data_IF_792719494529
#
_entry.id   IF_792719494529
#
_cell.length_a   1.000
_cell.length_b   1.000
_cell.length_c   1.000
_cell.angle_alpha   90.00
_cell.angle_beta   90.00
_cell.angle_gamma   90.00
#
_symmetry.space_group_name_H-M   'P 1'
#
loop_
_entity.id
_entity.type
_entity.pdbx_description
1 polymer ?
#
# COMPACT_ATOMS: atom_id res chain seq x y z
N UNK A 1 1.96 -29.88 -14.48
CA UNK A 1 1.73 -29.30 -15.53
C UNK A 1 1.13 -28.23 -15.59
N UNK A 2 1.81 -27.04 -16.14
CA UNK A 2 3.01 -26.34 -16.20
C UNK A 2 3.33 -25.52 -15.67
N UNK A 3 4.79 -25.12 -15.87
CA UNK A 3 5.41 -23.57 -15.17
C UNK A 3 6.92 -24.29 -15.39
N UNK A 4 7.01 -25.05 -16.00
CA UNK A 4 8.45 -25.42 -16.19
C UNK A 4 8.83 -24.26 -17.86
N UNK A 5 8.14 -23.93 -18.64
CA UNK A 5 8.12 -23.14 -19.29
C UNK A 5 9.55 -22.04 -19.48
N UNK A 6 9.62 -21.57 -18.14
CA UNK A 6 10.59 -20.42 -17.78
C UNK A 6 11.83 -20.68 -17.73
N UNK A 7 12.26 -22.37 -17.31
CA UNK A 7 13.50 -22.22 -16.81
C UNK A 7 14.40 -22.10 -17.95
N UNK A 8 14.21 -22.04 -19.50
CA UNK A 8 15.07 -22.34 -20.30
C UNK A 8 14.68 -20.83 -21.05
N UNK A 9 14.46 -19.71 -21.08
CA UNK A 9 14.44 -18.68 -21.48
C UNK A 9 15.54 -17.44 -21.00
N UNK A 10 16.65 -17.44 -21.90
CA UNK A 10 17.70 -16.00 -21.39
C UNK A 10 17.06 -14.78 -20.04
N UNK A 11 15.56 -14.04 -21.50
CA UNK A 11 14.89 -13.44 -20.75
C UNK A 11 14.61 -13.80 -19.30
N UNK A 12 14.26 -15.08 -18.66
CA UNK A 12 13.49 -15.80 -17.59
C UNK A 12 14.63 -15.49 -16.62
N UNK A 13 15.76 -15.65 -17.28
CA UNK A 13 16.81 -16.15 -16.02
C UNK A 13 17.18 -14.45 -15.99
N UNK A 14 17.48 -13.44 -16.74
CA UNK A 14 17.13 -12.34 -16.55
C UNK A 14 16.76 -11.22 -15.79
N UNK A 15 15.06 -12.10 -15.33
CA UNK A 15 14.39 -11.60 -14.77
C UNK A 15 14.49 -12.46 -13.27
N UNK A 16 14.19 -13.53 -13.42
CA UNK A 16 15.15 -14.21 -11.84
C UNK A 16 16.02 -13.75 -11.05
N UNK A 17 16.97 -13.45 -12.21
CA UNK A 17 18.20 -11.87 -11.48
C UNK A 17 18.15 -10.44 -10.96
N UNK A 18 17.37 -10.17 -11.70
CA UNK A 18 17.03 -8.70 -11.54
C UNK A 18 15.70 -9.23 -10.10
N UNK A 19 15.21 -9.45 -10.44
CA UNK A 19 14.06 -9.96 -8.50
C UNK A 19 15.08 -10.08 -7.42
N UNK A 20 16.39 -10.86 -8.44
CA UNK A 20 17.57 -11.30 -7.03
C UNK A 20 18.09 -9.67 -6.48
N UNK A 21 18.90 -9.24 -7.65
CA UNK A 21 19.29 -8.23 -7.70
C UNK A 21 18.52 -7.45 -6.55
N UNK A 22 17.00 -6.74 -6.81
CA UNK A 22 16.29 -5.91 -6.75
C UNK A 22 15.81 -6.17 -5.07
N UNK A 23 15.39 -7.92 -4.58
CA UNK A 23 15.14 -8.09 -3.44
C UNK A 23 16.18 -7.82 -2.20
N UNK A 24 17.42 -7.75 -2.91
CA UNK A 24 18.28 -6.83 -1.49
C UNK A 24 18.60 -5.32 -1.59
N UNK A 25 17.66 -4.48 -2.79
CA UNK A 25 17.51 -3.49 -2.72
C UNK A 25 16.62 -2.36 -2.39
N UNK A 26 15.50 -2.80 -2.16
CA UNK A 26 14.22 -3.04 -1.40
C UNK A 26 12.84 -2.27 -2.56
N UNK A 27 11.82 -2.45 -2.08
CA UNK A 27 10.77 -2.26 -2.37
C UNK A 27 9.59 -3.40 -2.29
N UNK A 28 8.53 -3.32 -1.85
CA UNK A 28 7.57 -3.49 -1.30
C UNK A 28 7.23 -5.07 -2.62
N UNK A 29 7.06 -4.67 -3.72
CA UNK A 29 7.19 -5.81 -5.15
C UNK A 29 7.76 -6.64 -5.43
N UNK A 30 9.19 -6.41 -4.86
CA UNK A 30 10.44 -7.52 -5.07
C UNK A 30 10.26 -8.80 -3.90
N UNK A 31 9.46 -8.33 -2.69
CA UNK A 31 9.58 -8.83 -1.74
C UNK A 31 8.23 -9.88 -2.12
N UNK A 32 7.47 -9.48 -2.70
CA UNK A 32 5.49 -10.06 -3.40
C UNK A 32 6.05 -10.81 -4.39
N UNK A 33 6.96 -10.21 -5.41
CA UNK A 33 7.77 -11.14 -6.86
C UNK A 33 8.26 -12.12 -6.00
N UNK A 34 8.81 -12.31 -5.27
CA UNK A 34 9.98 -13.69 -4.48
C UNK A 34 9.03 -15.13 -4.85
N UNK A 35 9.94 -15.90 -5.02
CA UNK A 35 9.19 -17.47 -4.74
C UNK A 35 8.76 -17.75 -3.74
N UNK A 36 7.74 -17.97 -4.02
CA UNK A 36 6.20 -18.41 -2.72
C UNK A 36 6.48 -20.02 -2.91
N UNK A 37 6.74 -20.06 -1.10
CA UNK A 37 7.24 -21.77 -0.88
C UNK A 37 6.20 -22.30 -0.72
N UNK A 38 4.64 -21.46 -0.21
CA UNK A 38 3.71 -21.93 0.24
C UNK A 38 2.43 -20.77 -0.03
N UNK A 39 0.89 -21.14 -0.79
CA UNK A 39 -0.27 -20.36 -0.69
C UNK A 39 -0.61 -20.04 0.08
N UNK A 40 -0.15 -20.04 1.82
CA UNK A 40 -0.70 -19.14 2.69
C UNK A 40 0.20 -18.03 3.40
N UNK A 41 1.32 -17.79 2.44
CA UNK A 41 2.58 -17.12 2.99
C UNK A 41 2.07 -15.78 2.59
N UNK A 42 1.40 -14.87 3.66
CA UNK A 42 0.99 -13.24 3.53
C UNK A 42 1.84 -12.49 3.04
N UNK A 43 2.22 -11.38 2.67
CA UNK A 43 3.04 -10.36 2.24
C UNK A 43 2.86 -8.81 2.96
N UNK A 44 3.63 -8.39 3.54
CA UNK A 44 3.13 -6.89 3.63
C UNK A 44 3.52 -6.63 2.75
N UNK A 45 2.41 -4.76 2.66
CA UNK A 45 2.24 -4.09 1.66
C UNK A 45 2.36 -3.04 2.60
N UNK A 46 1.94 -2.44 2.94
CA UNK A 46 2.13 -1.29 4.12
C UNK A 46 2.79 -1.85 5.90
N UNK A 47 3.17 -1.20 6.40
CA UNK A 47 3.25 -1.22 7.84
C UNK A 47 2.57 -1.97 8.55
N UNK A 48 3.07 -2.98 9.30
CA UNK A 48 2.02 -3.71 10.21
C UNK A 48 2.65 -3.25 11.82
N UNK A 49 1.45 -2.76 12.72
CA UNK A 49 1.85 -2.24 13.44
C UNK A 49 0.83 -1.92 14.72
N UNK A 50 1.34 -2.42 15.86
CA UNK A 50 0.52 -2.24 17.10
C UNK A 50 1.24 -1.28 18.09
N UNK A 51 0.58 0.22 18.45
CA UNK A 51 1.31 0.96 19.16
C UNK A 51 -0.13 1.40 20.42
N UNK A 52 0.34 1.87 21.66
CA UNK A 52 -0.42 2.49 22.35
C UNK A 52 -0.02 4.15 22.39
N UNK A 53 -1.26 5.04 22.01
CA UNK A 53 -1.45 6.34 22.06
C UNK A 53 -1.70 7.29 22.79
N UNK A 54 -1.67 8.42 22.99
CA UNK A 54 -2.24 9.71 23.83
C UNK A 54 -2.20 10.68 23.12
N UNK A 55 -3.32 11.29 22.72
CA UNK A 55 -3.76 12.21 21.98
C UNK A 55 -4.03 13.79 22.75
N UNK A 56 -3.61 14.88 21.97
CA UNK A 56 -3.50 16.07 22.76
C UNK A 56 -5.04 16.14 23.31
N UNK A 57 -6.00 15.96 22.32
CA UNK A 57 -7.24 16.31 22.13
C UNK A 57 -8.32 15.02 21.57
N UNK A 58 -9.52 14.96 22.02
CA UNK A 58 -10.68 14.31 21.07
C UNK A 58 -11.20 14.81 20.35
N UNK A 59 -11.62 14.26 18.88
CA UNK A 59 -12.83 14.84 18.40
C UNK A 59 -13.82 14.69 18.38
N UNK A 60 -14.60 14.72 19.63
CA UNK A 60 -15.94 14.13 19.86
C UNK A 60 -16.77 14.76 19.18
N UNK A 61 -17.23 15.79 18.36
CA UNK A 61 -18.21 16.30 17.47
C UNK A 61 -18.18 15.62 15.99
N UNK A 62 -17.11 14.90 15.44
CA UNK A 62 -16.89 13.71 14.54
C UNK A 62 -17.66 12.42 14.91
N UNK A 63 -17.46 12.21 15.98
CA UNK A 63 -18.15 10.78 16.70
C UNK A 63 -19.65 11.09 18.15
N UNK A 64 -20.28 12.28 17.68
CA UNK A 64 -21.33 12.51 18.28
C UNK A 64 -22.83 11.67 17.92
N UNK A 65 -22.70 10.68 17.17
CA UNK A 65 -23.73 9.47 17.08
C UNK A 65 -23.47 8.85 17.74
N UNK A 66 -22.46 8.64 18.12
CA UNK A 66 -22.18 7.61 19.42
C UNK A 66 -22.88 7.73 20.75
N UNK A 67 -23.13 6.76 21.67
CA UNK A 67 -23.84 6.78 22.73
C UNK A 67 -22.84 6.98 23.80
N UNK A 68 -21.14 6.41 23.71
CA UNK A 68 -20.20 6.63 24.56
C UNK A 68 -19.36 7.95 23.99
N UNK A 69 -19.64 8.94 23.17
CA UNK A 69 -19.01 10.41 22.58
C UNK A 69 -18.14 10.82 22.92
N UNK A 70 -19.18 11.41 24.52
CA UNK A 70 -18.83 12.35 25.56
C UNK A 70 -17.90 11.38 26.80
N UNK A 71 -18.22 10.09 26.95
CA UNK A 71 -16.89 9.83 27.62
C UNK A 71 -15.52 9.03 26.70
N UNK A 72 -15.61 9.56 25.56
CA UNK A 72 -14.41 8.98 24.50
C UNK A 72 -13.33 9.73 25.40
N UNK A 73 -12.09 8.83 25.52
CA UNK A 73 -10.74 9.05 26.38
C UNK A 73 -9.95 9.62 25.02
N UNK A 74 -8.59 10.25 26.09
CA UNK A 74 -7.26 10.53 24.67
C UNK A 74 -6.60 9.56 24.29
N UNK A 75 -6.52 8.50 25.10
CA UNK A 75 -5.89 7.64 25.14
C UNK A 75 -6.46 6.41 24.30
N UNK A 76 -5.82 5.95 23.35
CA UNK A 76 -6.10 4.66 22.47
C UNK A 76 -4.67 3.90 22.20
N UNK A 77 -5.47 2.58 21.91
CA UNK A 77 -4.56 1.47 20.97
C UNK A 77 -4.60 1.85 19.59
N UNK A 78 -3.49 2.39 18.57
CA UNK A 78 -3.61 2.35 17.21
C UNK A 78 -3.02 0.87 16.44
N UNK A 79 -3.18 0.81 15.44
CA UNK A 79 -2.85 -0.76 14.81
C UNK A 79 -2.96 -0.14 13.39
N UNK A 80 -1.88 -0.83 12.65
CA UNK A 80 -2.29 -1.34 11.17
C UNK A 80 -2.14 -2.84 10.98
N UNK A 81 -2.94 -3.45 10.15
CA UNK A 81 -2.17 -4.23 9.77
C UNK A 81 -2.91 -4.31 8.08
N UNK A 82 -1.53 -4.33 7.67
CA UNK A 82 -1.76 -3.93 5.62
C UNK A 82 -0.82 -5.78 5.26
N UNK A 83 -1.56 -5.87 4.27
CA UNK A 83 -1.29 -7.36 3.09
C UNK A 83 -1.33 -7.24 1.36
N UNK A 84 -0.60 -7.79 1.12
CA UNK A 84 -0.90 -7.72 -0.60
C UNK A 84 -0.16 -8.89 -0.62
N UNK A 85 -1.10 -9.27 -1.81
CA UNK A 85 -1.52 -10.48 -2.54
C UNK A 85 -1.61 -10.46 -3.99
N UNK A 86 -0.06 -11.38 -4.24
CA UNK A 86 -0.04 -11.34 -5.84
C UNK A 86 -1.09 -11.97 -6.44
N UNK A 87 -2.21 -11.56 -7.36
CA UNK A 87 -2.99 -12.33 -8.05
C UNK A 87 -2.62 -12.73 -9.68
N UNK A 88 -1.79 -11.98 -10.38
CA UNK A 88 -1.44 -12.97 -11.70
C UNK A 88 0.38 -11.85 -11.82
N UNK A 89 1.50 -12.84 -11.58
CA UNK A 89 2.87 -12.49 -12.31
C UNK A 89 2.90 -12.62 -13.53
N UNK A 90 3.58 -11.06 -13.93
CA UNK A 90 4.14 -11.20 -15.58
C UNK A 90 2.86 -11.18 -16.62
N UNK A 91 1.97 -10.53 -15.97
CA UNK A 91 0.31 -9.95 -16.34
C UNK A 91 0.82 -9.07 -17.97
N UNK A 92 1.98 -8.49 -17.81
CA UNK A 92 2.38 -7.28 -19.04
C UNK A 92 3.26 -7.71 -19.75
N UNK A 93 4.27 -8.49 -19.25
CA UNK A 93 5.99 -9.20 -19.28
C UNK A 93 6.44 -9.05 -17.91
N UNK A 94 7.70 -9.79 -18.16
CA UNK A 94 8.47 -9.79 -16.88
C UNK A 94 8.69 -8.63 -15.76
N UNK A 95 8.47 -8.96 -14.38
CA UNK A 95 8.98 -8.05 -13.50
C UNK A 95 7.43 -7.31 -13.24
N UNK A 96 6.13 -7.54 -14.07
CA UNK A 96 5.04 -7.07 -13.86
C UNK A 96 4.27 -7.88 -12.79
N UNK A 97 3.14 -7.50 -11.94
CA UNK A 97 2.22 -7.99 -11.08
C UNK A 97 0.72 -7.21 -11.09
N UNK A 98 -0.13 -7.85 -11.78
CA UNK A 98 -1.43 -7.82 -10.69
C UNK A 98 -1.78 -8.15 -9.56
N UNK A 99 -1.23 -7.46 -8.68
CA UNK A 99 -2.05 -7.44 -7.23
C UNK A 99 -3.41 -6.62 -6.59
N UNK A 100 -2.95 -7.23 -5.47
CA UNK A 100 -4.40 -6.78 -4.36
C UNK A 100 -3.68 -6.21 -3.37
N UNK A 101 -4.32 -5.33 -2.43
CA UNK A 101 -3.51 -5.44 -0.87
C UNK A 101 -4.90 -4.95 0.09
N UNK A 102 -4.77 -5.22 1.17
CA UNK A 102 -6.00 -4.77 1.86
C UNK A 102 -5.51 -3.93 3.17
N UNK A 103 -4.90 -2.85 3.12
CA UNK A 103 -4.89 -1.98 4.76
C UNK A 103 -5.50 -1.83 5.65
N UNK A 104 -5.59 -2.24 7.29
CA UNK A 104 -7.03 -1.44 8.09
C UNK A 104 -6.13 -0.71 9.01
N UNK A 105 -6.47 0.02 9.42
CA UNK A 105 -6.27 1.30 10.21
C UNK A 105 -7.34 1.64 11.19
N UNK A 106 -6.55 1.38 12.67
CA UNK A 106 -7.92 0.71 13.38
C UNK A 106 -7.39 1.65 15.24
N UNK A 107 -8.49 2.41 15.58
CA UNK A 107 -8.45 3.10 17.03
C UNK A 107 -9.23 2.78 18.00
N UNK A 108 -8.63 2.48 19.07
CA UNK A 108 -9.05 1.03 19.71
C UNK A 108 -9.33 2.01 21.18
N UNK A 109 -10.14 2.15 21.86
CA UNK A 109 -10.56 2.71 23.23
C UNK A 109 -10.51 1.94 24.28
N UNK A 110 -9.22 0.89 24.10
CA UNK A 110 -8.74 -0.49 24.82
C UNK A 110 -8.90 0.02 26.18
N UNK A 111 -8.31 1.19 26.72
CA UNK A 111 -8.71 1.40 28.59
C UNK A 111 -10.13 1.99 28.83
N UNK A 112 -10.79 2.54 27.91
CA UNK A 112 -12.16 3.02 28.23
C UNK A 112 -13.59 1.28 28.86
N UNK A 113 -13.12 0.95 29.50
CA UNK A 113 -13.80 -0.28 30.27
C UNK A 113 -15.03 0.19 30.45
N UNK A 114 -14.99 1.29 31.05
CA UNK A 114 -16.85 2.10 31.22
C UNK A 114 -17.54 1.99 30.27
N UNK A 115 -17.60 1.94 28.97
CA UNK A 115 -18.03 2.08 27.60
C UNK A 115 -17.79 0.88 27.10
N UNK A 116 -17.41 -0.10 27.50
CA UNK A 116 -16.98 -1.86 27.04
C UNK A 116 -15.84 -1.42 25.93
N UNK A 117 -14.74 -0.59 26.14
CA UNK A 117 -13.84 -0.50 25.35
C UNK A 117 -13.89 -0.64 24.01
N UNK A 118 -14.50 0.85 23.18
CA UNK A 118 -15.32 0.65 22.04
C UNK A 118 -14.06 0.82 20.75
N UNK A 119 -14.63 0.40 19.39
CA UNK A 119 -13.23 1.14 18.45
C UNK A 119 -14.30 2.20 18.30
N UNK A 120 -13.22 3.18 18.15
CA UNK A 120 -13.58 4.43 17.73
C UNK A 120 -13.97 4.83 16.35
N UNK A 121 -13.00 4.25 15.62
CA UNK A 121 -12.80 3.89 13.93
C UNK A 121 -11.65 2.89 13.78
N UNK A 122 -12.41 2.47 12.75
CA UNK A 122 -11.82 1.66 11.62
C UNK A 122 -11.71 2.22 9.98
N UNK A 123 -10.67 2.39 9.61
CA UNK A 123 -10.92 2.30 7.97
C UNK A 123 -10.23 1.23 7.43
N UNK A 124 -11.05 0.92 6.02
CA UNK A 124 -10.89 -0.15 5.14
C UNK A 124 -10.13 0.30 4.37
N UNK A 125 -8.89 0.26 3.42
CA UNK A 125 -8.57 0.49 2.44
C UNK A 125 -7.85 -0.76 1.57
N UNK A 126 -8.62 -1.08 0.75
CA UNK A 126 -8.95 -2.60 -0.31
C UNK A 126 -8.41 -1.77 -1.46
N UNK A 127 -7.22 -2.32 -2.41
CA UNK A 127 -6.85 -1.86 -3.38
C UNK A 127 -6.59 -3.11 -3.75
N UNK A 128 -6.69 -2.54 -5.47
CA UNK A 128 -6.02 -3.51 -6.69
C UNK A 128 -6.07 -2.07 -7.81
N UNK A 129 -4.15 -3.18 -7.95
CA UNK A 129 -3.28 -2.51 -9.02
C UNK A 129 -2.71 -3.20 -10.19
N UNK A 130 -1.96 -2.42 -10.73
CA UNK A 130 -0.87 -3.37 -12.12
C UNK A 130 0.25 -2.32 -11.04
N UNK A 131 1.58 -3.37 -10.84
CA UNK A 131 2.90 -2.98 -10.79
C UNK A 131 3.95 -3.30 -11.87
N UNK A 132 5.14 -2.72 -12.05
CA UNK A 132 6.16 -3.17 -12.24
C UNK A 132 6.84 -2.92 -11.73
N UNK A 133 8.12 -3.57 -11.70
CA UNK A 133 9.87 -4.15 -11.18
C UNK A 133 10.21 -2.72 -12.24
N UNK A 134 11.49 -2.03 -11.54
CA UNK A 134 12.18 -0.94 -12.62
C UNK A 134 13.50 -0.99 -12.09
N UNK A 135 14.37 -0.57 -12.97
CA UNK A 135 16.41 0.13 -12.72
C UNK A 135 16.20 0.91 -13.51
N UNK A 136 15.55 2.02 -13.58
CA UNK A 136 15.80 3.35 -14.38
C UNK A 136 16.29 4.46 -13.58
N UNK A 137 17.51 4.63 -13.87
CA UNK A 137 18.49 5.45 -13.34
C UNK A 137 18.24 6.92 -13.71
N UNK A 138 18.06 7.95 -12.94
CA UNK A 138 18.32 9.73 -13.27
C UNK A 138 19.21 10.26 -11.91
N UNK A 139 20.34 10.76 -12.15
CA UNK A 139 20.80 11.64 -11.02
C UNK A 139 21.36 10.39 -9.94
N UNK A 140 21.24 9.86 -9.78
CA UNK A 140 21.91 8.68 -8.95
C UNK A 140 20.21 8.19 -7.94
N UNK A 141 19.47 8.42 -8.61
CA UNK A 141 18.19 7.52 -8.26
C UNK A 141 17.67 6.13 -9.03
N UNK A 142 17.59 5.53 -8.19
CA UNK A 142 16.94 4.16 -8.97
C UNK A 142 15.12 4.45 -8.86
N UNK A 143 14.76 4.35 -9.79
CA UNK A 143 13.07 4.16 -9.70
C UNK A 143 13.12 2.26 -9.96
N UNK A 144 12.67 2.08 -8.56
CA UNK A 144 12.10 0.51 -8.31
C UNK A 144 11.18 0.07 -9.33
N UNK A 145 9.83 1.13 -8.43
CA UNK A 145 8.95 0.35 -8.36
C UNK A 145 7.58 1.47 -9.16
N UNK A 146 6.94 1.15 -10.33
CA UNK A 146 6.11 1.64 -10.33
C UNK A 146 4.53 0.77 -10.35
N UNK A 147 3.60 1.36 -9.80
CA UNK A 147 2.34 0.92 -9.30
C UNK A 147 0.81 1.87 -9.56
N UNK A 148 -0.02 1.35 -10.35
CA UNK A 148 -1.31 2.14 -10.91
C UNK A 148 -2.64 1.34 -10.72
N UNK A 149 -3.29 1.52 -9.72
CA UNK A 149 -4.44 0.99 -9.49
C UNK A 149 -5.64 1.66 -8.48
N UNK A 150 -6.93 1.12 -8.38
CA UNK A 150 -7.80 1.51 -7.58
C UNK A 150 -7.95 1.36 -6.56
N UNK A 151 -8.11 2.18 -5.37
CA UNK A 151 -8.12 2.60 -3.91
C UNK A 151 -9.29 2.90 -3.38
N UNK A 152 -10.17 2.06 -2.93
CA UNK A 152 -11.53 2.07 -2.30
C UNK A 152 -11.15 2.61 -0.52
N UNK A 153 -11.34 4.14 -0.01
CA UNK A 153 -11.50 3.96 1.57
C UNK A 153 -12.60 4.28 1.89
N UNK A 154 -13.18 3.59 3.24
CA UNK A 154 -14.45 3.82 4.25
C UNK A 154 -14.14 3.08 5.23
N UNK A 155 -14.82 3.79 6.20
CA UNK A 155 -14.76 3.69 7.51
C UNK A 155 -15.54 2.47 7.82
N UNK A 156 -16.27 2.12 6.92
CA UNK A 156 -17.49 0.71 7.07
C UNK A 156 -18.81 1.43 8.09
N UNK A 157 -19.02 2.93 8.22
CA UNK A 157 -20.27 3.34 9.37
C UNK A 157 -21.46 3.57 8.10
N UNK A 158 -22.73 3.22 8.48
CA UNK A 158 -23.68 3.24 7.96
C UNK A 158 -24.39 4.99 6.86
N UNK A 159 -23.63 6.19 7.61
CA UNK A 159 -23.66 7.06 7.27
C UNK A 159 -22.63 7.21 6.24
N UNK A 160 -21.46 6.29 6.16
CA UNK A 160 -20.20 7.05 5.59
C UNK A 160 -20.48 5.83 4.33
N UNK A 161 -21.01 4.86 4.11
CA UNK A 161 -21.35 3.76 2.78
C UNK A 161 -20.70 4.05 1.78
N UNK A 162 -20.89 5.73 1.21
CA UNK A 162 -20.16 6.46 0.13
C UNK A 162 -18.18 5.91 0.01
N UNK A 163 -17.85 5.11 0.75
CA UNK A 163 -16.59 5.45 0.30
C UNK A 163 -15.69 5.76 -0.60
N UNK A 164 -14.65 6.36 -0.73
CA UNK A 164 -14.27 7.07 -1.93
C UNK A 164 -12.91 6.11 -2.28
N UNK A 165 -13.38 5.36 -3.80
CA UNK A 165 -12.94 5.57 -4.91
C UNK A 165 -11.79 6.33 -5.84
N UNK A 166 -10.62 5.75 -5.60
CA UNK A 166 -9.74 7.04 -6.78
C UNK A 166 -8.57 5.74 -7.13
N UNK A 167 -8.11 6.40 -8.23
CA UNK A 167 -6.66 5.88 -8.91
C UNK A 167 -5.76 6.59 -7.99
N UNK A 168 -5.05 5.43 -7.47
CA UNK A 168 -3.68 5.84 -6.74
C UNK A 168 -2.51 5.44 -8.20
N UNK A 169 -1.68 6.31 -8.42
CA UNK A 169 -0.59 5.86 -8.95
C UNK A 169 1.14 6.11 -7.70
N UNK A 170 1.88 5.18 -7.52
CA UNK A 170 3.08 5.21 -6.76
C UNK A 170 4.34 4.86 -7.36
N UNK A 171 4.99 5.83 -7.03
CA UNK A 171 6.49 5.57 -7.53
C UNK A 171 7.43 5.14 -6.09
N UNK A 172 8.12 4.53 -6.33
CA UNK A 172 9.31 3.94 -5.10
C UNK A 172 10.71 4.59 -5.94
N UNK A 173 11.32 5.43 -5.02
CA UNK A 173 12.66 6.07 -5.96
C UNK A 173 13.49 5.61 -4.57
N UNK A 174 14.75 5.16 -5.09
CA UNK A 174 15.82 4.94 -3.93
C UNK A 174 17.13 5.77 -4.94
N UNK A 175 17.64 6.14 -3.78
CA UNK A 175 19.18 7.13 -4.20
C UNK A 175 20.13 6.03 -3.57
N UNK A 176 21.51 6.55 -4.01
CA UNK A 176 22.84 5.70 -3.49
C UNK A 176 22.65 6.34 -2.12
N UNK A 177 22.59 4.51 -1.22
CA UNK A 177 23.19 4.89 0.05
C UNK A 177 21.55 4.27 0.60
N UNK A 178 21.00 4.89 2.09
CA UNK A 178 19.94 4.90 2.57
C UNK A 178 19.04 4.98 2.74
N UNK A 179 18.77 5.70 1.67
CA UNK A 179 17.34 6.85 1.58
C UNK A 179 16.40 6.37 0.66
N UNK A 180 15.14 6.01 0.97
CA UNK A 180 14.33 5.96 0.48
C UNK A 180 13.02 6.83 0.28
N UNK A 181 12.79 6.86 -0.81
CA UNK A 181 11.00 7.80 -0.94
C UNK A 181 10.65 7.24 -1.77
N UNK A 182 8.99 7.17 -1.42
CA UNK A 182 7.70 7.03 -1.86
C UNK A 182 7.13 8.18 -2.28
N UNK A 183 6.83 8.20 -3.47
CA UNK A 183 5.33 9.13 -4.02
C UNK A 183 4.18 8.50 -4.45
N UNK A 184 3.07 9.34 -3.88
CA UNK A 184 1.72 8.80 -4.56
C UNK A 184 0.84 9.66 -4.51
N UNK A 185 0.00 9.81 -5.62
CA UNK A 185 -0.92 10.84 -5.89
C UNK A 185 -2.24 10.22 -5.05
N UNK A 186 -2.62 11.35 -4.11
CA UNK A 186 -3.57 11.36 -3.05
C UNK A 186 -5.02 10.71 -3.64
N UNK A 187 -5.85 10.23 -3.17
CA UNK A 187 -7.53 9.50 -3.37
C UNK A 187 -8.07 10.97 -4.33
N UNK A 188 -7.84 11.23 -5.33
CA UNK A 188 -8.69 12.18 -6.14
C UNK A 188 -9.81 11.35 -6.83
N UNK A 189 -10.59 11.93 -7.17
CA UNK A 189 -11.93 11.82 -8.11
C UNK A 189 -11.72 11.43 -9.86
N UNK A 190 -11.97 10.92 -10.49
CA UNK A 190 -11.28 10.19 -11.45
C UNK A 190 -11.24 11.27 -12.75
N UNK A 191 -11.81 12.46 -12.86
CA UNK A 191 -11.86 13.45 -13.58
C UNK A 191 -10.75 14.53 -13.80
N UNK A 192 -9.44 14.11 -13.18
CA UNK A 192 -8.12 15.00 -12.70
C UNK A 192 -6.89 14.24 -13.64
N UNK A 193 -7.57 13.21 -14.61
CA UNK A 193 -6.35 12.25 -15.02
C UNK A 193 -4.75 12.42 -16.07
N UNK A 194 -5.13 13.44 -17.00
CA UNK A 194 -4.13 14.00 -17.79
C UNK A 194 -3.18 14.62 -17.49
N UNK A 195 -3.48 15.79 -16.67
CA UNK A 195 -2.15 16.62 -15.80
C UNK A 195 -1.41 16.13 -15.07
N UNK A 196 -2.11 14.87 -14.64
CA UNK A 196 -1.38 14.08 -13.42
C UNK A 196 0.21 13.55 -14.13
N UNK A 197 -0.63 12.34 -15.29
CA UNK A 197 0.42 11.56 -15.84
C UNK A 197 1.90 12.68 -16.35
N UNK A 198 1.40 13.65 -16.95
CA UNK A 198 2.21 14.38 -17.34
C UNK A 198 3.23 15.27 -16.04
N UNK A 199 2.51 15.70 -15.09
CA UNK A 199 3.36 16.32 -14.23
C UNK A 199 4.45 15.02 -13.92
N UNK A 200 3.81 13.65 -13.18
CA UNK A 200 4.37 12.80 -12.79
C UNK A 200 5.36 12.03 -13.89
N UNK A 201 5.60 12.15 -15.00
CA UNK A 201 6.35 11.88 -16.36
C UNK A 201 7.52 12.93 -15.91
N UNK A 202 6.80 14.38 -15.90
CA UNK A 202 7.61 14.92 -16.11
C UNK A 202 8.72 14.91 -14.58
N UNK A 203 7.97 15.14 -13.77
CA UNK A 203 8.63 14.84 -12.26
C UNK A 203 9.86 13.64 -12.03
N UNK A 204 9.48 12.40 -13.08
CA UNK A 204 10.34 11.31 -13.09
C UNK A 204 11.73 11.82 -14.17
N UNK A 205 11.62 12.61 -14.85
CA UNK A 205 12.64 12.79 -15.56
C UNK A 205 13.52 14.30 -15.64
N UNK A 206 12.68 14.83 -14.62
CA UNK A 206 13.05 16.25 -14.11
C UNK A 206 13.98 16.63 -12.64
N UNK A 207 13.90 15.11 -12.03
CA UNK A 207 14.30 15.27 -10.57
C UNK A 207 15.39 13.96 -10.22
#
# INVERSE_FOLDING_TARGET
MENAACLFSSMCYRAKKQIGELNGRGGVFAIILGEQESPLMLYSYDTNYLIYTYGSSMNKPAIHSYDWSDQARKDEVSFQISFGFPLWQGILGEGSLLGASYTQRSWWQLSNKKESSPFRETNYEPQIFLARLTDHEFAGWHLREIEMGFNHQSNGRPEDVAGIVCMRVLWHKKAIGRWISSRGTGCRKVHAMMTMMISAAIWAITA
#
